data_IF_111887130265
#
_entry.id   IF_111887130265
#
_cell.length_a   1.000
_cell.length_b   1.000
_cell.length_c   1.000
_cell.angle_alpha   90.00
_cell.angle_beta   90.00
_cell.angle_gamma   90.00
#
_symmetry.space_group_name_H-M   'P 1'
#
loop_
_entity.id
_entity.type
_entity.pdbx_description
1 polymer ?
#
# COMPACT_ATOMS: atom_id res chain seq x y z
N UNK A 1 -13.25 13.40 11.90
CA UNK A 1 -12.57 12.27 11.87
C UNK A 1 -13.66 10.89 12.48
N UNK A 2 -13.64 10.07 11.25
CA UNK A 2 -14.47 9.16 12.18
C UNK A 2 -13.63 8.12 12.91
N UNK A 3 -13.87 7.85 14.18
CA UNK A 3 -13.45 7.32 15.57
C UNK A 3 -14.09 5.38 15.16
N UNK A 4 -13.24 4.98 14.58
CA UNK A 4 -13.57 3.34 14.42
C UNK A 4 -12.99 2.37 15.32
N UNK A 5 -12.49 2.91 16.69
CA UNK A 5 -11.97 2.04 17.73
C UNK A 5 -13.51 1.35 18.13
N UNK A 6 -13.97 1.96 18.90
CA UNK A 6 -15.39 1.28 19.45
C UNK A 6 -15.97 0.10 18.59
N UNK A 7 -16.04 0.98 17.48
CA UNK A 7 -16.93 -0.68 16.22
C UNK A 7 -15.72 -1.89 15.83
N UNK A 8 -14.59 -1.52 16.08
CA UNK A 8 -13.63 -2.51 16.38
C UNK A 8 -13.18 -3.09 17.45
N UNK A 9 -13.62 -2.30 18.70
CA UNK A 9 -13.72 -3.74 19.94
C UNK A 9 -15.06 -4.06 20.04
N UNK A 10 -16.10 -4.00 19.19
CA UNK A 10 -17.34 -4.47 19.30
C UNK A 10 -17.54 -5.53 18.29
N UNK A 11 -16.60 -5.42 17.53
CA UNK A 11 -16.59 -6.79 16.56
C UNK A 11 -15.57 -7.56 16.83
N UNK A 12 -14.48 -7.66 17.65
CA UNK A 12 -13.30 -8.06 18.63
C UNK A 12 -14.13 -9.36 19.71
N UNK A 13 -15.28 -8.59 20.14
CA UNK A 13 -15.57 -8.75 21.59
C UNK A 13 -16.94 -10.05 20.70
N UNK A 14 -17.50 -9.81 19.74
CA UNK A 14 -18.88 -10.67 18.96
C UNK A 14 -18.08 -12.40 18.59
N UNK A 15 -18.43 -12.74 19.34
CA UNK A 15 -17.90 -14.68 19.08
C UNK A 15 -18.62 -14.77 17.56
N UNK A 16 -19.10 -14.37 16.83
CA UNK A 16 -20.20 -14.45 15.47
C UNK A 16 -18.87 -13.92 14.55
N UNK A 17 -18.59 -12.78 14.92
CA UNK A 17 -17.56 -11.91 13.76
C UNK A 17 -16.09 -12.96 13.87
N UNK A 18 -15.71 -12.83 12.87
CA UNK A 18 -14.37 -13.07 12.54
C UNK A 18 -13.14 -11.73 12.21
N UNK A 19 -12.41 -11.50 12.97
CA UNK A 19 -11.80 -10.23 13.27
C UNK A 19 -10.37 -10.69 11.88
N UNK A 20 -10.31 -9.72 10.80
CA UNK A 20 -9.11 -9.74 10.37
C UNK A 20 -8.50 -8.21 10.71
N UNK A 21 -7.34 -8.20 10.42
CA UNK A 21 -6.22 -7.07 10.93
C UNK A 21 -5.44 -7.22 9.73
N UNK A 22 -5.40 -6.28 8.82
CA UNK A 22 -4.21 -5.88 7.68
C UNK A 22 -3.45 -4.76 8.57
N UNK A 23 -1.75 -4.80 8.50
CA UNK A 23 -1.01 -3.74 9.01
C UNK A 23 0.24 -3.09 7.29
N UNK A 24 -0.32 -2.10 7.38
CA UNK A 24 0.38 -1.45 6.48
C UNK A 24 1.63 -0.93 6.61
N UNK A 25 2.48 -1.22 5.41
CA UNK A 25 4.26 -0.81 5.77
C UNK A 25 4.64 0.30 6.28
N UNK A 26 3.90 0.97 6.09
CA UNK A 26 4.80 2.36 6.78
C UNK A 26 4.42 2.59 8.19
N UNK A 27 3.22 1.63 8.83
CA UNK A 27 3.07 1.28 10.10
C UNK A 27 4.48 0.92 11.48
N UNK A 28 5.16 -0.09 10.55
CA UNK A 28 6.38 -0.49 11.45
C UNK A 28 7.47 0.52 11.78
N UNK A 29 7.20 1.31 10.96
CA UNK A 29 8.77 2.11 11.10
C UNK A 29 8.09 3.35 12.39
N UNK A 30 7.06 3.37 13.03
CA UNK A 30 6.60 4.33 14.29
C UNK A 30 5.40 3.77 15.11
N UNK A 31 5.47 2.79 15.15
CA UNK A 31 3.99 1.95 15.95
C UNK A 31 5.05 2.48 17.93
N UNK A 32 5.84 2.06 17.71
CA UNK A 32 6.72 2.20 18.86
C UNK A 32 6.92 2.97 18.89
N UNK A 33 7.28 4.54 18.39
CA UNK A 33 7.33 5.68 19.05
C UNK A 33 6.72 6.11 20.42
N UNK A 34 5.29 5.87 20.10
CA UNK A 34 4.88 6.60 21.29
C UNK A 34 4.94 5.82 22.54
N UNK A 35 5.72 4.53 22.73
CA UNK A 35 6.36 4.04 23.71
C UNK A 35 7.51 3.93 23.88
N UNK A 36 8.37 4.92 23.07
CA UNK A 36 9.63 5.32 23.70
C UNK A 36 10.65 3.96 22.88
N UNK A 37 9.88 2.99 22.25
CA UNK A 37 11.01 1.63 21.87
C UNK A 37 11.56 2.12 21.06
N UNK A 38 12.80 1.42 20.55
CA UNK A 38 13.53 1.59 20.27
C UNK A 38 13.22 0.69 18.44
N UNK A 39 13.82 1.54 17.15
CA UNK A 39 12.83 0.76 15.68
C UNK A 39 13.58 -0.68 15.63
N UNK A 40 14.90 -0.85 15.97
CA UNK A 40 14.88 -2.66 16.28
C UNK A 40 14.02 -3.35 16.83
N UNK A 41 13.37 -2.98 18.06
CA UNK A 41 12.51 -3.42 18.65
C UNK A 41 11.27 -3.32 18.27
N UNK A 42 11.05 -1.94 17.69
CA UNK A 42 9.65 -2.31 17.36
C UNK A 42 9.24 -2.60 16.16
N UNK A 43 9.62 -4.36 15.96
CA UNK A 43 9.07 -4.93 15.03
C UNK A 43 7.73 -4.94 14.41
N UNK A 44 7.55 -5.33 13.33
CA UNK A 44 5.98 -5.75 12.90
C UNK A 44 5.59 -7.19 13.70
N UNK A 45 6.38 -7.77 13.63
CA UNK A 45 6.26 -8.98 14.57
C UNK A 45 5.87 -8.76 15.85
N UNK A 46 6.32 -8.04 16.34
CA UNK A 46 5.87 -7.72 17.68
C UNK A 46 4.74 -6.64 18.14
N UNK A 47 4.24 -6.05 16.84
CA UNK A 47 3.22 -5.64 16.99
C UNK A 47 1.91 -6.75 16.96
N UNK A 48 2.20 -7.71 15.80
CA UNK A 48 1.22 -9.03 15.85
C UNK A 48 1.22 -9.39 16.73
N UNK A 49 2.23 -9.36 17.99
CA UNK A 49 2.16 -10.25 19.06
C UNK A 49 1.04 -8.85 19.85
N UNK A 50 0.82 -8.15 19.84
CA UNK A 50 0.61 -7.00 20.57
C UNK A 50 -1.38 -6.88 20.49
N UNK A 51 -1.27 -7.37 18.50
CA UNK A 51 -2.90 -6.94 18.13
C UNK A 51 -3.57 -8.51 18.88
N UNK A 52 -3.02 -9.42 18.43
CA UNK A 52 -3.02 -11.05 19.01
C UNK A 52 -4.27 -10.77 20.49
N UNK A 53 -3.22 -9.85 21.68
CA UNK A 53 -3.25 -9.90 22.95
C UNK A 53 -4.47 -9.14 23.01
N UNK A 54 -5.40 -8.01 21.99
CA UNK A 54 -6.30 -6.96 21.74
C UNK A 54 -7.32 -8.51 21.43
N UNK A 55 -7.34 -9.55 20.91
CA UNK A 55 -7.96 -10.20 21.19
C UNK A 55 -8.57 -10.43 19.19
N UNK A 56 -7.62 -9.89 18.34
CA UNK A 56 -8.01 -9.74 16.83
C UNK A 56 -8.13 -11.45 16.22
N UNK A 57 -8.50 -11.88 15.71
CA UNK A 57 -8.64 -13.82 15.36
C UNK A 57 -7.10 -13.73 14.31
N UNK A 58 -7.03 -13.17 13.19
CA UNK A 58 -6.39 -12.98 11.98
C UNK A 58 -5.73 -11.59 11.83
N UNK A 59 -4.22 -11.55 11.74
CA UNK A 59 -3.19 -10.89 11.79
C UNK A 59 -2.69 -10.61 9.98
N UNK A 60 -2.48 -9.81 9.06
CA UNK A 60 -1.61 -10.01 7.85
C UNK A 60 -0.88 -8.94 7.73
N UNK A 61 0.03 -9.23 6.94
CA UNK A 61 0.18 -7.91 6.12
C UNK A 61 0.14 -7.38 4.60
N UNK A 62 -0.39 -5.84 4.82
CA UNK A 62 -0.70 -4.90 3.76
C UNK A 62 0.46 -5.34 2.54
N UNK A 63 1.85 -5.89 3.12
CA UNK A 63 2.62 -6.12 1.91
C UNK A 63 2.05 -6.76 1.22
N UNK A 64 1.56 -8.39 1.10
CA UNK A 64 0.99 -8.86 0.63
C UNK A 64 -0.06 -8.54 -1.04
N UNK A 65 -0.66 -7.73 -0.12
CA UNK A 65 -1.60 -7.02 -1.43
C UNK A 65 -1.15 -5.95 -1.85
N UNK A 66 -0.01 -4.99 -1.43
CA UNK A 66 0.61 -4.23 -2.02
C UNK A 66 1.37 -5.10 -3.27
N UNK A 67 1.81 -6.23 -3.23
CA UNK A 67 2.71 -7.22 -4.46
C UNK A 67 1.23 -7.64 -5.29
N UNK A 68 0.29 -7.84 -4.76
CA UNK A 68 -1.08 -7.83 -5.65
C UNK A 68 -1.40 -6.55 -6.71
N UNK A 69 -1.09 -5.68 -5.88
CA UNK A 69 -1.44 -4.36 -6.31
C UNK A 69 -0.53 -3.99 -7.60
N UNK A 70 0.82 -4.14 -7.19
CA UNK A 70 1.85 -3.93 -8.29
C UNK A 70 1.40 -4.85 -9.37
N UNK A 71 0.92 -6.53 -9.21
CA UNK A 71 0.80 -7.15 -10.32
C UNK A 71 -0.17 -6.49 -11.46
N UNK A 72 -1.59 -6.08 -10.79
CA UNK A 72 -2.23 -5.58 -11.59
C UNK A 72 -1.95 -3.92 -12.15
N UNK A 73 -1.87 -3.40 -11.33
CA UNK A 73 -1.19 -1.63 -12.15
C UNK A 73 0.11 -1.86 -13.31
N UNK A 74 0.90 -2.74 -12.38
CA UNK A 74 2.07 -3.20 -13.40
C UNK A 74 1.95 -3.31 -14.99
N UNK A 75 0.59 -4.77 -14.86
CA UNK A 75 -0.31 -5.69 -16.15
C UNK A 75 -1.08 -4.06 -17.14
N UNK A 76 -2.04 -3.49 -16.10
CA UNK A 76 -2.37 -2.11 -16.90
C UNK A 76 -1.51 -1.04 -17.38
N UNK A 77 -0.35 -0.95 -16.62
CA UNK A 77 0.30 -0.41 -17.22
C UNK A 77 0.92 -0.45 -18.57
N UNK A 78 1.37 -1.66 -18.93
CA UNK A 78 1.84 -2.41 -20.02
C UNK A 78 0.63 -2.30 -21.46
N UNK A 79 -0.52 -2.68 -20.72
CA UNK A 79 -1.47 -2.68 -21.48
C UNK A 79 -1.85 -1.49 -22.13
N UNK A 80 -1.70 -0.33 -21.41
CA UNK A 80 -2.23 1.02 -21.36
C UNK A 80 -1.10 1.80 -22.32
N UNK A 81 -0.17 0.83 -22.18
CA UNK A 81 1.24 2.13 -23.02
C UNK A 81 1.13 2.38 -23.90
N UNK A 82 0.74 1.66 -25.34
CA UNK A 82 0.28 2.32 -26.44
C UNK A 82 -0.71 3.84 -26.57
N UNK A 83 -1.77 3.46 -25.63
CA UNK A 83 -2.32 5.10 -25.56
C UNK A 83 -1.53 6.03 -25.35
N UNK A 84 -0.93 5.65 -23.97
CA UNK A 84 -0.23 6.55 -23.44
C UNK A 84 0.79 7.26 -24.29
N UNK A 85 1.50 6.64 -25.39
CA UNK A 85 2.23 6.66 -25.83
C UNK A 85 1.64 8.10 -27.09
N UNK A 86 0.34 7.00 -27.63
CA UNK A 86 -0.30 8.32 -28.35
C UNK A 86 -0.32 9.61 -27.91
N UNK A 87 -1.67 9.75 -26.81
CA UNK A 87 -1.95 10.54 -26.63
C UNK A 87 -1.12 11.46 -25.64
N UNK A 88 0.42 11.16 -24.84
CA UNK A 88 1.60 11.97 -24.42
C UNK A 88 0.78 11.90 -23.09
N UNK A 89 -0.42 11.38 -22.54
CA UNK A 89 -0.89 11.12 -21.26
C UNK A 89 -0.32 10.42 -20.14
N UNK A 90 0.18 10.93 -19.29
CA UNK A 90 0.77 9.31 -18.38
C UNK A 90 -0.58 8.95 -17.80
N UNK A 91 -0.33 7.40 -17.13
CA UNK A 91 -1.02 6.81 -16.11
C UNK A 91 -0.30 6.98 -14.86
N UNK A 92 -1.45 7.38 -13.73
CA UNK A 92 -0.89 7.57 -12.39
C UNK A 92 -1.45 6.91 -11.86
N UNK A 93 -0.14 6.71 -10.98
CA UNK A 93 -1.02 5.96 -9.27
C UNK A 93 -2.13 6.08 -8.75
N UNK A 94 -2.77 5.04 -8.08
CA UNK A 94 -4.30 5.15 -7.18
C UNK A 94 -4.50 5.18 -5.73
N UNK A 95 -3.58 4.78 -5.21
CA UNK A 95 -3.02 3.82 -4.19
C UNK A 95 -3.26 4.78 -3.40
N UNK A 96 -2.78 6.26 -3.13
CA UNK A 96 -2.96 7.18 -2.58
C UNK A 96 -4.48 8.37 -2.25
N UNK A 97 -5.38 7.43 -1.59
CA UNK A 97 -6.76 8.67 -1.65
C UNK A 97 -6.82 10.22 -1.46
N UNK A 98 -5.66 10.88 -0.61
CA UNK A 98 -5.63 12.50 -0.84
C UNK A 98 -5.34 13.01 -2.12
N UNK A 99 -4.48 11.97 -2.55
CA UNK A 99 -4.06 12.47 -4.34
C UNK A 99 -5.37 12.22 -5.32
N UNK A 100 -6.30 10.72 -5.24
CA UNK A 100 -7.00 10.57 -5.61
C UNK A 100 -7.72 11.52 -5.59
N UNK A 101 -8.52 12.44 -4.27
CA UNK A 101 -9.48 13.25 -3.79
C UNK A 101 -8.74 14.27 -4.62
N UNK A 102 -7.51 15.15 -4.73
CA UNK A 102 -6.91 15.89 -5.14
C UNK A 102 -7.45 16.08 -6.65
N UNK A 103 -7.14 15.01 -7.41
CA UNK A 103 -7.36 15.15 -8.63
C UNK A 103 -8.51 15.17 -9.08
N UNK A 104 -9.70 14.62 -8.89
CA UNK A 104 -10.87 14.57 -9.17
C UNK A 104 -11.21 15.43 -8.75
N UNK A 105 -11.10 16.53 -7.87
CA UNK A 105 -11.96 18.07 -7.18
C UNK A 105 -10.96 18.65 -8.64
N UNK A 106 -9.42 18.80 -8.20
CA UNK A 106 -8.47 19.74 -9.26
C UNK A 106 -8.69 19.83 -10.43
N UNK A 107 -8.42 18.48 -10.71
CA UNK A 107 -8.20 18.13 -12.55
C UNK A 107 -9.12 16.82 -12.99
N UNK A 108 -10.63 17.17 -12.71
CA UNK A 108 -11.30 16.44 -13.66
C UNK A 108 -11.22 15.50 -14.81
N UNK A 109 -10.66 16.27 -15.91
CA UNK A 109 -10.44 15.74 -16.90
C UNK A 109 -9.09 14.62 -17.22
N UNK A 110 -8.52 14.40 -16.09
CA UNK A 110 -7.61 13.38 -15.98
C UNK A 110 -7.81 12.20 -15.23
N UNK A 111 -8.92 11.80 -14.65
CA UNK A 111 -9.27 11.32 -13.64
C UNK A 111 -9.26 9.75 -14.30
N UNK A 112 -9.62 9.70 -15.81
CA UNK A 112 -9.35 8.55 -16.76
C UNK A 112 -8.20 8.06 -16.82
N UNK A 113 -6.82 8.71 -16.26
CA UNK A 113 -5.69 8.48 -16.37
C UNK A 113 -4.99 7.96 -14.82
N UNK A 114 -6.03 7.72 -14.15
CA UNK A 114 -5.75 6.99 -12.99
C UNK A 114 -5.50 5.83 -13.13
N UNK A 115 -4.64 4.97 -12.53
CA UNK A 115 -4.54 3.41 -12.47
C UNK A 115 -6.44 2.80 -11.59
N UNK A 116 -6.84 2.26 -12.30
CA UNK A 116 -7.86 1.35 -11.88
C UNK A 116 -8.11 0.10 -10.57
N UNK A 117 -6.25 -0.45 -10.72
CA UNK A 117 -6.03 -0.83 -9.67
C UNK A 117 -6.55 -0.14 -8.12
N UNK A 118 -7.39 -1.13 -7.52
CA UNK A 118 -7.59 -1.09 -5.80
C UNK A 118 -6.49 -0.58 -5.49
N UNK A 119 -6.51 0.18 -4.30
CA UNK A 119 -5.02 0.34 -3.34
C UNK A 119 -4.79 -1.17 -2.56
N UNK A 120 -3.91 -1.44 -2.30
CA UNK A 120 -3.42 -2.59 -1.25
C UNK A 120 -3.96 -2.41 -0.15
N UNK A 121 -4.76 -1.28 0.77
CA UNK A 121 -5.71 -1.38 1.09
C UNK A 121 -7.15 -2.34 1.15
N UNK A 122 -7.73 -2.03 -0.05
CA UNK A 122 -8.86 -2.31 -0.76
C UNK A 122 -8.97 -3.67 -1.36
N UNK A 123 -7.25 -4.11 -1.83
CA UNK A 123 -7.65 -4.98 -2.50
C UNK A 123 -7.21 -6.30 -1.28
N UNK A 124 -6.42 -5.64 -0.47
CA UNK A 124 -6.79 -6.75 0.95
C UNK A 124 -8.07 -6.99 1.37
N UNK A 125 -8.77 -6.06 1.73
CA UNK A 125 -10.42 -6.16 2.03
C UNK A 125 -11.28 -7.37 0.71
N UNK A 126 -10.77 -6.94 -0.58
CA UNK A 126 -11.70 -8.10 -1.63
C UNK A 126 -11.08 -9.46 -1.70
N UNK A 127 -9.75 -9.76 -1.47
CA UNK A 127 -9.12 -10.68 -0.93
C UNK A 127 -9.72 -11.71 0.27
N UNK A 128 -9.62 -10.89 1.26
CA UNK A 128 -10.20 -11.38 2.33
C UNK A 128 -11.69 -12.24 2.46
N UNK A 129 -12.28 -10.70 1.96
CA UNK A 129 -13.71 -11.66 1.85
C UNK A 129 -14.29 -11.76 0.61
N UNK A 130 -13.43 -12.50 -0.41
CA UNK A 130 -13.92 -13.22 -1.37
C UNK A 130 -12.80 -15.09 -1.22
N UNK A 131 -11.27 -14.96 -1.59
CA UNK A 131 -10.79 -15.59 -1.30
C UNK A 131 -10.35 -16.34 -0.23
N UNK A 132 -10.40 -15.57 0.88
CA UNK A 132 -9.91 -16.38 2.60
C UNK A 132 -11.37 -16.42 3.07
N UNK A 133 -12.63 -16.04 2.67
CA UNK A 133 -13.65 -16.27 3.22
C UNK A 133 -14.13 -17.84 2.50
N UNK A 134 -13.56 -18.16 1.50
CA UNK A 134 -13.75 -19.08 1.17
C UNK A 134 -12.73 -20.42 1.50
N UNK A 135 -12.01 -20.24 1.85
CA UNK A 135 -10.70 -20.68 2.27
C UNK A 135 -11.17 -21.39 3.83
N UNK A 136 -11.49 -20.32 4.00
CA UNK A 136 -12.33 -20.43 6.14
C UNK A 136 -13.64 -21.46 6.16
N UNK A 137 -14.02 -21.33 4.96
CA UNK A 137 -15.89 -22.07 4.14
C UNK A 137 -16.36 -21.25 5.24
N UNK A 138 -16.79 -19.33 5.31
CA UNK A 138 -17.64 -18.89 6.05
C UNK A 138 -17.98 -17.83 4.83
N UNK A 139 -19.25 -17.38 5.00
CA UNK A 139 -19.47 -16.07 3.95
C UNK A 139 -19.37 -14.88 5.31
N UNK A 140 -18.78 -13.86 3.73
CA UNK A 140 -18.20 -12.61 3.74
C UNK A 140 -18.36 -12.09 4.70
N UNK A 141 -19.39 -11.76 4.86
CA UNK A 141 -20.65 -10.77 6.32
C UNK A 141 -20.01 -11.53 7.92
N UNK A 142 -19.72 -12.12 8.11
CA UNK A 142 -18.99 -12.96 8.92
C UNK A 142 -17.54 -12.15 9.31
N UNK A 143 -16.72 -11.68 8.47
CA UNK A 143 -15.50 -11.42 8.72
C UNK A 143 -15.47 -9.99 8.69
N UNK A 144 -15.16 -9.16 9.88
CA UNK A 144 -14.58 -7.69 9.83
C UNK A 144 -13.20 -7.14 9.87
N UNK A 145 -12.78 -6.89 8.35
CA UNK A 145 -11.65 -6.55 8.22
C UNK A 145 -11.41 -5.25 8.46
N UNK A 146 -10.16 -5.10 9.39
CA UNK A 146 -9.54 -3.76 9.77
C UNK A 146 -8.59 -3.48 8.94
N UNK A 147 -8.20 -2.38 8.61
CA UNK A 147 -6.95 -1.98 8.04
C UNK A 147 -6.04 -1.03 9.19
N UNK A 148 -4.88 -1.59 9.78
CA UNK A 148 -3.92 -0.64 10.55
C UNK A 148 -3.49 0.68 9.73
N UNK A 149 -3.38 1.62 9.31
CA UNK A 149 -2.80 2.57 8.58
C UNK A 149 -2.13 3.96 9.24
N UNK A 150 -1.19 4.27 8.12
CA UNK A 150 -0.59 5.74 8.84
C UNK A 150 -0.83 7.15 8.36
N UNK A 151 -2.50 6.54 8.06
CA UNK A 151 -3.34 7.72 7.07
C UNK A 151 -4.55 7.59 7.93
N UNK A 152 -5.07 8.86 7.46
CA UNK A 152 -6.31 9.48 7.51
C UNK A 152 -7.50 9.40 6.88
N UNK A 153 -7.00 9.45 5.43
CA UNK A 153 -7.56 9.47 4.10
C UNK A 153 -7.92 7.76 3.92
N UNK A 154 -7.06 6.77 4.30
CA UNK A 154 -7.61 5.73 4.19
C UNK A 154 -9.22 5.43 4.91
N UNK A 155 -9.56 6.67 6.04
CA UNK A 155 -10.88 6.23 6.61
C UNK A 155 -12.12 6.14 5.38
N UNK A 156 -11.56 7.59 4.81
CA UNK A 156 -12.15 7.83 3.67
C UNK A 156 -12.70 7.28 2.90
N UNK A 157 -11.49 6.33 2.40
CA UNK A 157 -11.07 5.20 1.17
C UNK A 157 -12.00 4.15 1.49
N UNK A 158 -12.37 3.77 2.61
CA UNK A 158 -13.03 2.54 2.64
C UNK A 158 -14.48 2.80 2.59
N UNK A 159 -14.76 4.53 2.92
CA UNK A 159 -16.60 4.33 2.20
C UNK A 159 -16.67 4.73 1.02
N UNK A 160 -15.85 4.81 0.18
CA UNK A 160 -16.41 4.92 -1.24
C UNK A 160 -17.23 3.48 -1.94
N UNK A 161 -18.16 3.93 -2.91
CA UNK A 161 -19.27 3.00 -3.30
C UNK A 161 -18.69 1.39 -3.86
N UNK A 162 -17.23 1.48 -4.13
CA UNK A 162 -17.11 0.31 -3.66
C UNK A 162 -16.04 0.00 -2.75
N UNK A 163 -16.18 0.49 -1.46
CA UNK A 163 -15.31 0.24 -0.54
C UNK A 163 -15.88 -0.45 0.45
N UNK A 164 -16.89 -1.61 0.26
CA UNK A 164 -17.37 -2.86 1.40
C UNK A 164 -16.21 -4.00 1.52
N UNK A 165 -15.41 -4.05 1.12
CA UNK A 165 -14.00 -4.96 1.43
C UNK A 165 -13.41 -4.43 2.71
N UNK A 166 -13.65 -3.09 3.03
CA UNK A 166 -12.72 -2.75 4.50
C UNK A 166 -13.24 -2.21 5.88
N UNK A 167 -14.12 -3.05 6.55
CA UNK A 167 -15.14 -2.82 7.41
C UNK A 167 -14.78 -0.96 8.14
N UNK A 168 -13.29 -1.50 8.89
CA UNK A 168 -13.03 -0.40 9.72
C UNK A 168 -11.29 -0.10 9.63
N UNK A 169 -10.89 1.29 9.92
CA UNK A 169 -9.54 2.06 9.74
C UNK A 169 -8.79 2.32 11.03
N UNK A 170 -8.00 1.88 11.40
CA UNK A 170 -7.11 2.24 12.84
C UNK A 170 -5.94 3.03 12.10
N UNK A 171 -5.68 4.42 13.15
CA UNK A 171 -4.37 4.93 12.71
C UNK A 171 -3.51 4.05 13.37
N UNK A 172 -1.90 4.16 13.29
CA UNK A 172 -0.93 3.74 14.37
C UNK A 172 -1.20 4.63 15.45
N UNK A 173 -1.76 5.82 15.47
CA UNK A 173 -1.87 6.45 16.91
C UNK A 173 -3.04 5.65 17.61
N UNK A 174 -4.17 5.36 16.87
CA UNK A 174 -5.19 4.70 17.55
C UNK A 174 -5.27 3.38 18.24
N UNK A 175 -4.07 2.71 17.68
CA UNK A 175 -3.52 1.71 17.85
C UNK A 175 -2.40 1.50 18.98
N UNK A 176 -1.50 2.37 19.46
CA UNK A 176 -1.10 2.83 20.09
C UNK A 176 -2.03 3.21 21.84
N UNK A 177 -2.75 3.66 21.45
CA UNK A 177 -3.93 4.09 22.64
C UNK A 177 -4.85 2.79 22.91
N UNK A 178 -4.98 2.06 22.03
CA UNK A 178 -5.65 0.67 22.20
C UNK A 178 -4.97 -0.18 23.05
N UNK A 179 -3.53 -0.48 22.31
CA UNK A 179 -2.06 -1.37 23.43
C UNK A 179 -2.24 -0.50 25.03
N UNK A 180 -2.08 0.93 24.83
CA UNK A 180 -2.28 1.36 26.51
C UNK A 180 -3.52 1.00 27.46
N UNK A 181 -4.81 0.97 26.73
CA UNK A 181 -5.59 0.70 27.20
C UNK A 181 -6.14 -0.52 27.46
N UNK A 182 -5.64 -1.44 26.94
CA UNK A 182 -5.32 -3.15 27.22
C UNK A 182 -4.34 -3.12 28.09
N UNK A 183 -3.86 -2.37 28.58
CA UNK A 183 -2.76 -2.38 29.60
C UNK A 183 -1.14 -3.60 29.15
N UNK A 184 -1.54 -3.37 27.85
CA UNK A 184 -0.22 -4.52 26.95
C UNK A 184 0.99 -4.11 27.36
N UNK A 185 2.04 -4.43 28.14
CA UNK A 185 3.10 -4.30 27.96
C UNK A 185 3.83 -4.41 27.16
N UNK A 186 3.86 -3.55 25.77
CA UNK A 186 4.98 -4.15 24.96
C UNK A 186 6.24 -4.05 24.90
N UNK A 187 6.98 -3.60 25.95
CA UNK A 187 8.59 -4.18 26.11
C UNK A 187 8.51 -6.01 26.70
N UNK A 188 7.26 -6.25 27.12
CA UNK A 188 7.43 -8.14 27.25
C UNK A 188 7.11 -8.50 26.31
N UNK A 189 6.68 -8.25 24.99
CA UNK A 189 6.20 -8.99 23.72
C UNK A 189 7.06 -9.72 23.31
N UNK A 190 7.70 -10.72 23.02
CA UNK A 190 7.85 -11.76 21.88
C UNK A 190 7.14 -11.43 20.70
N UNK A 191 8.03 -11.87 19.44
CA UNK A 191 7.92 -11.97 18.20
C UNK A 191 6.43 -13.30 17.90
N UNK A 192 5.48 -12.58 16.95
CA UNK A 192 4.90 -13.64 17.05
C UNK A 192 4.52 -13.16 14.95
N UNK A 193 4.61 -13.95 14.51
CA UNK A 193 4.61 -13.86 12.71
C UNK A 193 2.84 -13.86 12.31
N UNK A 194 3.53 -13.22 11.42
CA UNK A 194 1.95 -13.13 10.55
C UNK A 194 1.08 -14.70 10.10
N UNK A 195 -0.46 -14.24 10.10
CA UNK A 195 -1.37 -15.35 10.07
C UNK A 195 -1.11 -15.64 8.35
N UNK A 196 -1.24 -17.22 7.73
CA UNK A 196 -1.15 -17.70 6.62
C UNK A 196 -2.46 -17.57 5.58
N UNK A 197 -2.51 -17.27 4.73
CA UNK A 197 -1.41 -17.32 3.35
C UNK A 197 -1.40 -15.89 3.28
N UNK A 198 -1.97 -14.60 3.84
CA UNK A 198 -1.80 -13.24 3.22
C UNK A 198 -0.89 -12.57 4.25
N UNK A 199 0.08 -13.27 5.12
CA UNK A 199 0.86 -12.84 5.86
C UNK A 199 2.21 -12.30 5.17
N UNK A 200 2.93 -13.40 3.92
CA UNK A 200 4.16 -13.11 3.06
C UNK A 200 3.62 -11.90 2.30
N UNK A 201 5.28 -10.61 2.44
CA UNK A 201 4.95 -9.71 1.41
C UNK A 201 6.51 -9.69 1.01
N UNK A 202 6.81 -9.05 0.05
CA UNK A 202 8.05 -9.09 -0.87
C UNK A 202 8.81 -7.31 -0.27
N UNK A 203 9.98 -7.08 -0.29
CA UNK A 203 10.55 -6.07 -0.40
C UNK A 203 9.47 -4.93 -0.87
N UNK A 204 9.75 -5.44 -2.31
CA UNK A 204 9.10 -4.11 -3.18
C UNK A 204 7.55 -3.92 -2.63
N UNK A 205 7.06 -4.77 -1.83
CA UNK A 205 5.77 -4.05 -0.97
C UNK A 205 5.70 -3.40 0.01
N UNK A 206 7.02 -3.86 1.01
CA UNK A 206 7.94 -2.91 1.63
C UNK A 206 8.10 -1.79 1.76
N UNK A 207 8.18 -1.58 0.57
CA UNK A 207 9.22 0.07 -0.09
C UNK A 207 7.53 1.15 -0.45
N UNK A 208 6.19 0.97 -0.40
CA UNK A 208 5.23 1.30 -0.47
C UNK A 208 5.33 2.49 0.25
N UNK A 209 5.25 2.11 1.71
CA UNK A 209 5.27 3.17 2.34
C UNK A 209 6.01 4.67 2.36
N UNK A 210 7.25 4.88 1.50
CA UNK A 210 8.21 5.60 1.14
C UNK A 210 7.67 6.08 0.05
N UNK A 211 7.94 8.05 -0.01
CA UNK A 211 7.95 8.35 -2.03
C UNK A 211 9.10 7.50 -2.76
N UNK A 212 8.42 7.49 -3.84
CA UNK A 212 9.08 6.50 -4.63
C UNK A 212 9.13 5.14 -4.65
N UNK A 213 8.72 4.55 -3.40
CA UNK A 213 8.36 3.36 -3.33
C UNK A 213 7.41 2.29 -4.45
N UNK A 214 6.42 2.78 -4.74
CA UNK A 214 5.57 2.14 -5.64
C UNK A 214 5.95 2.11 -6.83
N UNK A 215 7.05 3.67 -7.45
CA UNK A 215 7.09 3.67 -8.48
C UNK A 215 8.19 2.62 -8.68
N UNK A 216 9.39 2.46 -7.96
CA UNK A 216 10.30 1.57 -7.46
C UNK A 216 9.69 -0.02 -8.06
N UNK A 217 8.84 -0.41 -6.93
CA UNK A 217 7.85 -2.09 -7.36
C UNK A 217 7.56 -2.33 -8.60
N UNK A 218 6.76 -1.09 -9.30
CA UNK A 218 6.19 -1.14 -10.34
C UNK A 218 7.47 -1.02 -12.01
N UNK A 219 8.49 -0.68 -11.33
CA UNK A 219 8.94 -0.55 -12.17
C UNK A 219 9.92 -2.17 -12.38
N UNK A 220 10.09 -2.54 -11.20
CA UNK A 220 10.88 -3.73 -10.96
C UNK A 220 9.96 -5.09 -11.75
N UNK A 221 8.65 -5.04 -11.35
CA UNK A 221 8.07 -6.13 -11.84
C UNK A 221 7.31 -5.80 -13.41
N UNK A 222 7.54 -4.97 -13.60
CA UNK A 222 7.14 -4.20 -15.40
C UNK A 222 8.08 -4.85 -16.22
N UNK A 223 9.58 -4.77 -15.62
CA UNK A 223 11.20 -5.03 -16.31
C UNK A 223 10.73 -6.27 -16.37
N UNK A 224 10.21 -7.70 -15.86
CA UNK A 224 9.99 -8.81 -15.41
C UNK A 224 9.27 -9.56 -16.74
N UNK A 225 7.98 -8.41 -16.63
CA UNK A 225 6.60 -9.41 -17.58
C UNK A 225 7.19 -9.26 -18.85
N UNK A 226 7.85 -8.08 -19.31
CA UNK A 226 8.40 -7.70 -20.63
C UNK A 226 9.53 -8.55 -21.02
N UNK A 227 10.98 -8.33 -19.93
CA UNK A 227 11.62 -9.60 -20.47
C UNK A 227 11.88 -10.39 -19.65
N UNK A 228 10.84 -11.23 -18.81
CA UNK A 228 11.11 -12.66 -18.26
C UNK A 228 12.20 -12.78 -17.69
N UNK A 229 13.34 -12.00 -17.44
CA UNK A 229 14.44 -12.18 -16.27
C UNK A 229 14.34 -10.87 -15.30
N UNK A 230 14.59 -10.88 -13.82
CA UNK A 230 14.72 -10.17 -12.79
C UNK A 230 15.40 -8.93 -13.06
N UNK A 231 15.10 -7.98 -13.47
CA UNK A 231 16.55 -7.14 -13.06
C UNK A 231 17.32 -6.62 -11.67
N UNK A 232 18.23 -6.40 -11.76
CA UNK A 232 18.94 -5.58 -10.59
C UNK A 232 18.24 -5.15 -9.74
N UNK A 233 18.33 -6.18 -8.19
CA UNK A 233 17.09 -5.64 -7.14
C UNK A 233 17.09 -3.80 -7.20
N UNK A 234 18.20 -3.20 -7.35
CA UNK A 234 18.48 -1.68 -6.52
C UNK A 234 18.89 -0.82 -8.45
N UNK A 235 18.23 -1.39 -9.28
CA UNK A 235 18.00 -0.93 -10.82
C UNK A 235 17.56 0.90 -10.76
N UNK A 236 16.41 0.47 -9.82
CA UNK A 236 15.53 1.40 -9.93
C UNK A 236 15.44 2.71 -8.63
N UNK A 237 16.28 2.23 -8.30
CA UNK A 237 16.02 3.26 -7.10
C UNK A 237 16.57 4.80 -6.80
N UNK A 238 16.45 5.21 -8.39
CA UNK A 238 17.34 6.20 -8.63
C UNK A 238 15.91 7.38 -8.47
N UNK A 239 14.49 6.85 -8.39
CA UNK A 239 12.91 7.02 -7.98
C UNK A 239 13.00 7.84 -6.56
N UNK A 240 14.00 7.08 -5.66
CA UNK A 240 13.62 7.28 -4.18
C UNK A 240 13.87 8.47 -4.09
N UNK A 241 13.70 9.05 -2.63
CA UNK A 241 13.94 10.26 -2.13
C UNK A 241 13.01 11.29 -1.50
N UNK A 242 13.34 12.37 -0.79
CA UNK A 242 11.99 13.67 -0.28
C UNK A 242 12.32 14.65 -0.96
N UNK A 243 13.06 14.96 -2.38
CA UNK A 243 13.06 15.90 -2.60
C UNK A 243 11.71 16.39 -3.88
N UNK A 244 11.15 16.55 -3.80
CA UNK A 244 9.83 17.53 -3.95
C UNK A 244 9.16 16.54 -5.38
N UNK A 245 10.02 16.88 -7.16
CA UNK A 245 9.32 16.47 -8.15
C UNK A 245 10.36 15.73 -8.54
N UNK A 246 10.69 14.41 -8.76
CA UNK A 246 11.51 13.65 -9.74
C UNK A 246 11.05 13.12 -10.62
N UNK A 247 12.06 13.02 -12.06
CA UNK A 247 12.29 12.75 -12.84
C UNK A 247 12.75 11.31 -13.42
N UNK A 248 12.45 10.34 -13.98
CA UNK A 248 13.61 9.16 -14.40
C UNK A 248 13.53 8.20 -16.09
N UNK A 249 14.21 8.45 -16.61
CA UNK A 249 14.16 6.86 -17.99
C UNK A 249 14.40 6.28 -17.97
N UNK A 250 14.13 4.74 -18.17
CA UNK A 250 14.52 3.75 -18.00
C UNK A 250 13.78 2.92 -19.42
N UNK A 251 15.17 2.13 -19.99
CA UNK A 251 14.69 1.19 -21.04
C UNK A 251 14.21 0.35 -20.89
N UNK A 252 13.38 -0.26 -20.92
CA UNK A 252 12.59 -1.72 -20.73
C UNK A 252 12.22 -2.57 -22.11
N UNK A 253 13.15 -3.73 -22.49
CA UNK A 253 13.29 -4.16 -24.04
C UNK A 253 13.30 -3.28 -25.29
N UNK A 254 14.04 -1.92 -25.36
CA UNK A 254 14.19 -1.58 -26.31
C UNK A 254 13.24 0.14 -26.23
N UNK A 255 12.39 -0.09 -25.38
CA UNK A 255 11.37 1.06 -25.22
C UNK A 255 11.78 1.56 -24.14
N UNK A 256 11.90 3.69 -24.26
CA UNK A 256 12.17 4.53 -23.26
C UNK A 256 10.50 4.29 -22.67
N UNK A 257 10.89 4.21 -21.24
CA UNK A 257 9.57 4.67 -20.52
C UNK A 257 9.99 5.79 -19.22
N UNK A 258 9.54 6.50 -19.62
CA UNK A 258 9.70 8.36 -18.72
C UNK A 258 8.60 8.58 -17.49
N UNK A 259 9.45 8.31 -16.26
CA UNK A 259 8.37 8.27 -15.42
C UNK A 259 8.68 9.68 -14.47
N UNK A 260 7.71 9.93 -13.22
CA UNK A 260 8.12 10.84 -12.39
C UNK A 260 6.98 10.50 -11.29
N UNK A 261 7.77 11.12 -10.18
CA UNK A 261 7.16 11.07 -8.79
C UNK A 261 7.87 12.34 -7.86
N UNK A 262 5.73 13.06 -7.82
CA UNK A 262 6.16 13.92 -6.85
C UNK A 262 5.33 13.51 -5.52
N UNK A 263 6.09 13.93 -4.24
CA UNK A 263 5.90 13.89 -2.76
C UNK A 263 5.10 15.54 -2.61
N UNK A 264 4.05 15.11 -1.40
CA UNK A 264 2.87 16.04 -1.45
C UNK A 264 2.48 16.76 -2.92
N UNK A 265 1.12 17.31 -2.44
CA UNK A 265 -0.07 18.01 -2.83
C UNK A 265 0.26 19.36 -4.00
N UNK A 266 1.48 20.10 -3.24
CA UNK A 266 1.86 20.90 -3.44
C UNK A 266 2.98 20.75 -4.94
N UNK A 267 3.49 20.07 -4.95
CA UNK A 267 4.63 19.43 -5.88
C UNK A 267 3.49 18.57 -6.86
N UNK A 268 2.73 17.78 -6.58
CA UNK A 268 1.82 17.54 -7.21
C UNK A 268 0.77 18.49 -8.48
N UNK A 269 0.40 19.51 -8.00
CA UNK A 269 -0.37 20.28 -8.46
C UNK A 269 0.73 21.10 -9.68
N UNK A 270 2.47 21.49 -9.25
CA UNK A 270 3.19 22.03 -10.36
C UNK A 270 3.46 20.70 -11.19
N UNK A 271 3.16 19.78 -10.98
CA UNK A 271 3.21 18.75 -11.81
C UNK A 271 2.35 18.64 -13.04
N UNK A 272 1.50 18.69 -12.87
CA UNK A 272 -0.08 18.48 -13.59
C UNK A 272 0.15 19.70 -14.18
N UNK A 273 0.52 20.84 -13.76
CA UNK A 273 0.29 22.30 -14.59
C UNK A 273 1.33 21.92 -15.42
N UNK A 274 2.82 20.97 -15.39
CA UNK A 274 3.44 21.18 -16.52
C UNK A 274 3.17 20.34 -17.64
N UNK A 275 2.28 18.89 -17.00
CA UNK A 275 1.67 18.40 -17.96
C UNK A 275 0.68 18.84 -18.79
N UNK A 276 -0.35 19.62 -18.40
CA UNK A 276 -1.15 20.34 -18.68
C UNK A 276 -1.01 21.36 -20.22
N UNK A 277 0.31 21.79 -19.79
CA UNK A 277 0.57 22.77 -20.44
C UNK A 277 1.42 22.53 -21.46
N UNK A 278 1.71 20.61 -21.60
CA UNK A 278 3.15 20.46 -22.38
C UNK A 278 4.27 20.54 -22.32
N UNK A 279 4.37 21.10 -21.11
CA UNK A 279 5.97 21.29 -20.88
C UNK A 279 6.73 20.17 -20.50
N UNK A 280 5.91 18.97 -20.15
CA UNK A 280 6.27 17.39 -19.20
C UNK A 280 5.56 16.79 -20.05
N UNK A 281 6.34 15.41 -20.31
CA UNK A 281 5.55 14.53 -21.06
C UNK A 281 5.89 12.97 -20.08
N UNK A 282 5.21 12.22 -19.45
CA UNK A 282 5.32 10.72 -18.93
C UNK A 282 4.57 10.47 -19.22
N UNK A 283 4.73 8.71 -18.89
CA UNK A 283 4.56 7.28 -19.41
C UNK A 283 3.84 6.76 -18.17
N UNK A 284 4.26 7.23 -16.78
CA UNK A 284 3.69 6.80 -15.66
C UNK A 284 4.19 7.67 -14.53
N UNK A 285 3.50 7.67 -13.41
CA UNK A 285 3.56 8.77 -12.65
C UNK A 285 2.98 8.60 -11.18
N UNK A 286 3.76 8.16 -10.24
CA UNK A 286 3.60 8.69 -8.47
C UNK A 286 3.18 9.64 -7.58
N UNK A 287 2.13 9.86 -7.44
CA UNK A 287 1.68 10.50 -5.95
C UNK A 287 1.85 10.30 -5.11
N UNK A 288 2.46 10.61 -4.09
CA UNK A 288 2.27 10.77 -2.56
C UNK A 288 1.30 11.96 -2.11
N UNK A 289 0.22 11.77 -1.59
CA UNK A 289 0.02 13.21 -0.44
C UNK A 289 0.73 13.75 0.06
N UNK A 290 1.18 13.20 0.81
CA UNK A 290 2.16 13.40 2.24
C UNK A 290 3.71 13.71 1.74
N UNK A 291 4.33 14.66 2.36
CA UNK A 291 5.71 14.93 2.43
C UNK A 291 6.83 13.40 2.58
N UNK A 292 7.44 13.11 1.65
CA UNK A 292 8.09 11.83 2.30
C UNK A 292 7.07 10.61 1.87
N UNK A 293 6.11 10.53 2.09
CA UNK A 293 4.89 9.33 1.53
C UNK A 293 4.28 8.96 2.43
N UNK A 294 3.75 7.66 3.24
CA UNK A 294 3.18 7.18 4.14
C UNK A 294 3.21 7.14 5.40
N UNK A 295 4.88 6.95 5.10
CA UNK A 295 5.63 7.02 6.46
C UNK A 295 5.62 8.52 7.38
N UNK A 296 4.70 9.46 6.52
CA UNK A 296 4.65 10.93 7.40
C UNK A 296 3.28 11.19 7.24
N UNK A 297 2.65 10.05 7.33
CA UNK A 297 1.03 10.10 6.76
C UNK A 297 0.25 11.14 8.56
N UNK A 298 -0.57 11.29 8.01
CA UNK A 298 -1.77 11.83 8.94
C UNK A 298 -2.22 11.20 10.32
N UNK A 299 -1.75 10.18 10.37
CA UNK A 299 -2.80 8.72 11.52
C UNK A 299 -1.08 8.59 12.05
N UNK A 300 0.01 8.63 11.48
CA UNK A 300 1.51 8.32 11.97
C UNK A 300 1.32 9.25 13.44
N UNK A 301 1.96 8.40 14.69
CA UNK A 301 2.76 9.80 15.63
C UNK A 301 3.38 10.87 15.51
N UNK A 302 3.24 12.16 16.02
CA UNK A 302 3.39 13.11 16.23
C UNK A 302 4.49 13.52 17.08
N UNK A 303 5.87 13.57 16.02
CA UNK A 303 7.06 13.69 17.07
C UNK A 303 7.95 14.94 16.62
N UNK A 304 8.73 15.37 17.39
CA UNK A 304 9.22 17.29 16.75
C UNK A 304 11.09 16.51 16.82
N UNK A 305 11.06 15.86 15.47
CA UNK A 305 11.96 15.44 15.03
C UNK A 305 12.09 15.92 13.19
N UNK A 306 13.13 16.50 13.02
CA UNK A 306 13.11 17.12 11.60
C UNK A 306 13.77 15.72 10.88
N UNK A 307 14.67 14.69 11.25
CA UNK A 307 15.06 13.82 10.66
C UNK A 307 14.35 12.38 10.98
N UNK A 308 12.80 12.20 10.94
CA UNK A 308 11.71 11.82 11.67
C UNK A 308 11.22 10.56 9.81
N UNK A 309 11.26 11.87 9.14
CA UNK A 309 11.08 11.28 7.63
C UNK A 309 12.09 10.41 6.88
N UNK A 310 13.01 10.84 6.61
CA UNK A 310 14.28 10.10 6.47
C UNK A 310 14.92 8.79 7.60
N UNK A 311 14.77 8.85 8.89
CA UNK A 311 14.99 7.74 9.64
C UNK A 311 13.55 6.74 9.49
N UNK A 312 12.20 7.00 9.20
CA UNK A 312 11.36 6.18 8.68
C UNK A 312 11.54 5.55 7.42
N UNK A 313 11.89 6.21 6.52
CA UNK A 313 12.30 5.96 5.03
C UNK A 313 12.96 4.73 5.24
N UNK A 314 14.73 5.10 6.13
CA UNK A 314 15.76 4.06 6.19
C UNK A 314 15.02 2.53 6.72
N UNK A 315 14.18 2.23 7.78
CA UNK A 315 13.60 1.64 8.18
C UNK A 315 13.10 0.63 6.82
N UNK A 316 12.04 1.33 6.07
CA UNK A 316 11.36 0.32 4.71
C UNK A 316 12.94 -0.16 3.59
N UNK A 317 13.92 0.86 3.33
CA UNK A 317 14.52 0.70 2.36
C UNK A 317 15.51 -0.48 2.91
N UNK A 318 15.62 -0.18 4.51
CA UNK A 318 16.67 -1.04 5.39
C UNK A 318 15.91 -2.64 4.91
N UNK A 319 14.65 -3.00 5.32
CA UNK A 319 13.75 -3.94 5.52
C UNK A 319 13.76 -4.77 3.87
N UNK A 320 13.52 -4.04 3.12
CA UNK A 320 13.47 -4.35 1.50
C UNK A 320 15.19 -4.77 1.38
N UNK A 321 16.57 -4.54 1.11
CA UNK A 321 17.51 -4.72 1.42
C UNK A 321 18.25 -6.22 1.62
N UNK A 322 17.28 -6.67 3.13
CA UNK A 322 17.36 -7.69 3.82
C UNK A 322 16.50 -8.86 3.74
N UNK A 323 15.36 -8.30 2.56
CA UNK A 323 14.71 -9.27 2.33
C UNK A 323 15.12 -10.32 1.31
N UNK A 324 14.43 -11.38 1.16
CA UNK A 324 15.36 -12.56 0.52
C UNK A 324 14.38 -12.49 -1.11
N UNK A 325 13.02 -12.08 -0.91
CA UNK A 325 12.05 -11.76 -1.70
C UNK A 325 11.99 -10.38 -2.11
N UNK A 326 12.59 -10.01 -2.88
CA UNK A 326 12.72 -8.39 -3.43
C UNK A 326 11.76 -8.27 -4.66
N UNK A 327 10.62 -9.07 -4.98
CA UNK A 327 9.93 -8.58 -5.86
C UNK A 327 8.82 -8.75 -5.77
N UNK A 328 7.22 -8.36 -6.14
CA UNK A 328 5.85 -8.64 -6.01
C UNK A 328 5.88 -10.05 -6.81
N UNK A 329 6.51 -10.32 -8.26
CA UNK A 329 6.01 -11.11 -9.22
C UNK A 329 6.42 -12.42 -8.47
N UNK A 330 7.68 -12.73 -7.63
CA UNK A 330 7.87 -13.88 -7.07
C UNK A 330 7.25 -14.04 -5.74
N UNK A 331 5.76 -13.56 -5.19
CA UNK A 331 5.59 -13.69 -4.14
C UNK A 331 4.55 -14.75 -4.28
N UNK A 332 5.36 -16.10 -3.29
CA UNK A 332 4.19 -17.45 -3.31
C UNK A 332 2.67 -17.00 -3.13
N UNK A 333 2.38 -16.49 -2.40
CA UNK A 333 1.21 -16.31 -2.05
C UNK A 333 0.29 -15.51 -2.75
N UNK A 334 0.93 -14.22 -3.61
CA UNK A 334 0.41 -13.86 -4.65
C UNK A 334 -0.32 -14.91 -5.51
N UNK A 335 1.14 -15.30 -5.96
CA UNK A 335 1.19 -16.50 -7.22
C UNK A 335 -0.06 -17.52 -6.99
N UNK A 336 0.02 -17.83 -5.71
CA UNK A 336 -0.95 -18.88 -5.25
C UNK A 336 -2.49 -18.41 -5.50
N UNK A 337 -2.44 -17.61 -5.17
CA UNK A 337 -4.11 -16.40 -4.85
C UNK A 337 -3.99 -16.55 -6.41
N UNK A 338 -3.50 -16.16 -7.33
CA UNK A 338 -3.76 -15.87 -8.79
C UNK A 338 -4.04 -17.36 -8.69
N UNK A 339 -3.45 -18.87 -9.15
CA UNK A 339 -3.63 -20.09 -9.62
C UNK A 339 -4.76 -20.55 -8.70
N UNK A 340 -4.91 -19.88 -7.94
CA UNK A 340 -6.56 -20.45 -6.96
C UNK A 340 -7.60 -19.77 -7.34
N UNK A 341 -7.87 -18.75 -7.62
CA UNK A 341 -8.99 -17.95 -7.82
C UNK A 341 -8.66 -16.85 -9.05
N UNK A 342 -8.07 -15.77 -9.08
CA UNK A 342 -7.94 -15.21 -10.14
C UNK A 342 -7.60 -15.62 -11.61
N UNK A 343 -7.07 -16.55 -11.33
CA UNK A 343 -6.80 -17.11 -12.71
C UNK A 343 -5.02 -16.27 -13.34
N UNK A 344 -5.08 -15.03 -13.69
CA UNK A 344 -4.19 -14.25 -13.99
C UNK A 344 -4.41 -13.01 -13.54
N UNK A 345 -3.45 -11.68 -13.80
CA UNK A 345 -3.44 -10.39 -13.37
C UNK A 345 -4.18 -9.59 -14.97
N UNK A 346 -5.41 -8.51 -14.35
CA UNK A 346 -6.62 -8.47 -15.71
C UNK A 346 -7.30 -9.35 -15.89
N UNK A 347 -7.49 -10.51 -15.34
CA UNK A 347 -8.63 -11.29 -15.72
C UNK A 347 -10.27 -10.63 -15.34
N UNK A 348 -11.14 -11.45 -16.10
CA UNK A 348 -12.34 -10.77 -15.88
C UNK A 348 -12.52 -10.71 -14.44
N UNK A 349 -12.24 -11.74 -13.30
CA UNK A 349 -12.65 -12.16 -11.96
C UNK A 349 -11.43 -11.14 -11.38
N UNK A 350 -10.33 -10.89 -11.37
CA UNK A 350 -9.34 -9.76 -11.36
C UNK A 350 -10.12 -8.57 -11.52
N UNK A 351 -10.09 -8.06 -12.83
CA UNK A 351 -11.58 -6.85 -13.14
C UNK A 351 -12.40 -6.81 -12.40
N UNK A 352 -13.74 -7.77 -12.23
CA UNK A 352 -14.45 -7.13 -10.60
C UNK A 352 -14.11 -6.84 -9.69
N UNK A 353 -12.97 -7.54 -8.61
CA UNK A 353 -12.63 -7.18 -7.50
C UNK A 353 -11.64 -6.59 -7.13
N UNK A 354 -10.91 -6.36 -7.80
CA UNK A 354 -9.39 -6.00 -7.74
C UNK A 354 -9.37 -4.54 -8.51
N UNK A 355 -10.11 -4.11 -9.36
CA UNK A 355 -10.42 -3.04 -10.33
C UNK A 355 -11.50 -1.81 -9.38
N UNK A 356 -11.37 -0.54 -10.13
CA UNK A 356 -12.44 0.41 -9.66
C UNK A 356 -12.30 1.35 -10.55
N UNK A 357 -13.76 2.11 -10.65
CA UNK A 357 -13.68 3.38 -11.73
C UNK A 357 -13.87 4.62 -10.68
N UNK A 358 -13.12 5.35 -10.72
CA UNK A 358 -12.84 6.70 -9.84
C UNK A 358 -13.80 7.70 -10.50
#
# INVERSE_FOLDING_TARGET
>A
ERDDVGRVLDAVEDENIITVVQIAPAVRTAWGEGFGLSKDFATAKRLVAGLRRIGFDYIFDTTFSADLTIMEEGSELLERLPEIKESGLPMFTSCCPGWVNFIKKEYPQYVDRLSTAKSPQQMFGAVTKSYYAEKLGVEPERIFCVSLMPCLAKKDECTWDNGKDVDAVLTTREVERMLKSFFIKVQELEEEEFDDPLGVGSGAGVIFGATGGVMEAALRSAYYLVNKTNPEPDAFQCVRGLDGWKEAKFTINGNILKVAVASSLSNARKLMEAIATGKAHYDFVEVMACPGGCINGGGQPIKDDDNKVANRSNVLYGLDKVNNLRFSHENPSVMQCYKDYFGEPLSHKAHELLHISH
#
